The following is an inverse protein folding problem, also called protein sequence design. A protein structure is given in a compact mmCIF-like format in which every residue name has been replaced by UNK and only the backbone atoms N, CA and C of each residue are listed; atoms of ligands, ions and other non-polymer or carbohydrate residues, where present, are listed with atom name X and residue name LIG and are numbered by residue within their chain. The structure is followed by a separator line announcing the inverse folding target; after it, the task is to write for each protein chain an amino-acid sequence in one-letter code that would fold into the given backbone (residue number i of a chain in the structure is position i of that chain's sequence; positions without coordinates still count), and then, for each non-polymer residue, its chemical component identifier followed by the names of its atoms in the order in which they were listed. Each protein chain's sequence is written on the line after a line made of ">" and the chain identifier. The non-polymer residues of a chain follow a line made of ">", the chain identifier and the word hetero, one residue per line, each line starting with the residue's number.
data_IF_881559411190
#
_entry.id   IF_881559411190
#
_cell.length_a   1.000
_cell.length_b   1.000
_cell.length_c   1.000
_cell.angle_alpha   90.00
_cell.angle_beta   90.00
_cell.angle_gamma   90.00
#
_symmetry.space_group_name_H-M   'P 1'
#
loop_
_entity.id
_entity.type
_entity.pdbx_description
1 polymer ?
#
# COMPACT_ATOMS: atom_id res chain seq x y z
N UNK A 1 -8.88 9.20 16.46
CA UNK A 1 -8.08 9.09 16.12
C UNK A 1 -7.89 10.36 14.99
N UNK A 2 -7.14 11.53 15.54
CA UNK A 2 -7.03 12.79 14.53
C UNK A 2 -6.08 12.34 13.96
N UNK A 3 -6.13 12.38 12.39
CA UNK A 3 -5.82 12.25 10.94
C UNK A 3 -4.84 13.93 11.16
N UNK A 4 -3.47 13.88 11.57
CA UNK A 4 -2.91 14.91 11.47
C UNK A 4 -2.39 16.05 10.25
N UNK A 5 -3.14 17.07 10.55
CA UNK A 5 -2.81 18.24 9.47
C UNK A 5 -1.69 17.77 8.05
N UNK A 6 -0.33 17.34 8.74
CA UNK A 6 0.58 16.94 8.22
C UNK A 6 0.08 15.72 7.29
N UNK A 7 -0.23 14.53 7.66
CA UNK A 7 -1.02 13.87 7.10
C UNK A 7 -1.69 14.20 5.30
N UNK A 8 -3.01 15.04 5.94
CA UNK A 8 -3.57 15.74 4.93
C UNK A 8 -2.67 16.64 3.93
N UNK A 9 -1.99 17.65 4.54
CA UNK A 9 -0.64 17.94 3.90
C UNK A 9 -0.13 17.08 2.60
N UNK A 10 1.12 16.00 3.31
CA UNK A 10 1.15 14.96 2.29
C UNK A 10 0.90 14.30 1.64
N UNK A 11 -0.68 14.01 1.36
CA UNK A 11 -1.51 13.20 0.36
C UNK A 11 -1.78 14.22 -0.61
N UNK A 12 -1.98 15.63 -0.25
CA UNK A 12 -1.83 16.76 -1.26
C UNK A 12 -1.22 16.67 -2.39
N UNK A 13 -0.58 17.09 -1.16
CA UNK A 13 1.41 16.71 -2.37
C UNK A 13 1.61 15.65 -3.34
N UNK A 14 1.26 14.59 -2.37
CA UNK A 14 1.26 13.54 -3.17
C UNK A 14 0.66 13.55 -4.39
N UNK A 15 -0.87 13.65 -4.58
CA UNK A 15 -1.56 13.19 -5.24
C UNK A 15 -1.27 14.22 -6.90
N UNK A 16 -1.06 15.79 -6.40
CA UNK A 16 -0.39 16.90 -7.13
C UNK A 16 0.46 15.88 -8.23
N UNK A 17 1.61 15.08 -7.38
CA UNK A 17 2.62 14.10 -8.18
C UNK A 17 2.52 13.46 -9.19
N UNK A 18 1.58 12.26 -8.22
CA UNK A 18 0.79 11.65 -9.27
C UNK A 18 0.21 11.44 -10.58
N UNK A 19 -0.77 13.00 -10.45
CA UNK A 19 -1.45 13.19 -11.41
C UNK A 19 -0.39 13.97 -12.51
N UNK A 20 0.70 14.87 -11.95
CA UNK A 20 1.91 15.15 -13.18
C UNK A 20 1.91 14.31 -13.37
N UNK A 21 2.79 13.08 -13.07
CA UNK A 21 4.08 11.93 -13.39
C UNK A 21 2.69 11.00 -14.45
N UNK A 22 2.09 10.33 -13.90
CA UNK A 22 1.18 9.25 -14.33
C UNK A 22 -0.46 9.76 -14.73
N UNK A 23 -0.96 10.88 -14.18
CA UNK A 23 -2.55 11.13 -14.99
C UNK A 23 -3.28 10.25 -13.61
N UNK A 24 -3.02 10.01 -12.77
CA UNK A 24 -3.95 9.01 -11.67
C UNK A 24 -4.60 10.26 -10.86
N UNK A 25 -5.72 10.09 -11.08
CA UNK A 25 -6.48 10.77 -9.94
C UNK A 25 -7.10 10.05 -8.64
N UNK A 26 -6.38 10.64 -7.46
CA UNK A 26 -6.60 9.68 -6.39
C UNK A 26 -7.88 10.43 -5.74
N UNK A 27 -9.05 10.52 -4.85
CA UNK A 27 -9.56 11.28 -3.90
C UNK A 27 -9.21 11.02 -2.87
N UNK A 28 -9.83 11.64 -2.19
CA UNK A 28 -8.78 11.72 -0.61
C UNK A 28 -10.28 11.07 0.07
N UNK A 29 -11.24 11.17 -0.62
CA UNK A 29 -12.41 11.29 0.44
C UNK A 29 -13.20 9.62 0.35
N UNK A 30 -11.88 8.52 -0.07
CA UNK A 30 -12.06 7.49 -0.44
C UNK A 30 -11.49 6.68 0.58
N UNK A 31 -11.91 5.52 1.31
CA UNK A 31 -11.47 4.87 2.48
C UNK A 31 -10.21 4.10 2.36
N UNK A 32 -10.03 3.85 0.75
CA UNK A 32 -8.38 3.26 -0.24
C UNK A 32 -7.60 4.50 -0.33
N UNK A 33 -8.02 5.87 -0.12
CA UNK A 33 -6.75 6.82 -0.92
C UNK A 33 -5.00 6.73 -0.54
N UNK A 34 -5.09 6.45 1.06
CA UNK A 34 -4.00 5.80 1.00
C UNK A 34 -3.10 4.77 0.83
N UNK A 35 -3.79 3.76 0.52
CA UNK A 35 -3.16 2.60 -0.32
C UNK A 35 -3.04 3.18 -1.69
N UNK A 36 -3.84 3.18 -2.32
CA UNK A 36 -3.94 3.62 -3.93
C UNK A 36 -2.59 4.60 -4.21
N UNK A 37 -2.75 5.33 -3.27
CA UNK A 37 -1.20 6.60 -3.07
C UNK A 37 -0.06 5.34 -2.78
N UNK A 38 0.32 4.84 -2.60
CA UNK A 38 1.20 4.20 -1.73
C UNK A 38 1.54 3.26 -2.90
N UNK A 39 0.26 2.58 -3.44
CA UNK A 39 1.00 1.60 -4.62
C UNK A 39 1.12 2.37 -5.80
N UNK A 40 0.74 3.52 -5.97
CA UNK A 40 0.75 4.36 -6.95
C UNK A 40 2.26 5.08 -7.07
N UNK A 41 3.04 5.40 -5.62
CA UNK A 41 4.35 5.58 -5.48
C UNK A 41 5.36 4.15 -6.04
N UNK A 42 4.91 3.13 -5.65
CA UNK A 42 5.35 2.14 -6.12
C UNK A 42 5.71 1.56 -7.99
N UNK A 43 4.74 2.41 -8.74
CA UNK A 43 4.80 2.49 -9.81
C UNK A 43 5.55 3.76 -10.22
N UNK A 44 6.02 4.92 -9.59
CA UNK A 44 6.72 6.07 -10.16
C UNK A 44 7.93 5.96 -9.66
N UNK A 45 8.42 6.47 -11.08
CA UNK A 45 9.61 6.46 -11.57
C UNK A 45 10.84 7.91 -10.46
N UNK A 46 10.19 8.87 -10.05
CA UNK A 46 10.24 10.02 -9.14
C UNK A 46 10.74 9.51 -8.10
N UNK A 47 11.85 9.71 -7.94
CA UNK A 47 12.67 9.66 -6.27
C UNK A 47 11.78 10.52 -5.35
N UNK A 48 11.38 12.16 -5.82
CA UNK A 48 10.46 12.57 -4.76
C UNK A 48 9.12 12.02 -4.05
N UNK A 49 8.07 11.64 -5.30
CA UNK A 49 7.22 11.03 -4.87
C UNK A 49 7.48 9.31 -4.11
N UNK A 50 8.44 8.36 -4.47
CA UNK A 50 8.99 7.83 -3.16
C UNK A 50 8.70 8.17 -1.95
N UNK A 51 10.12 9.10 -1.97
CA UNK A 51 10.11 9.64 -0.69
C UNK A 51 8.84 10.46 0.07
N UNK A 52 8.14 11.17 -0.42
CA UNK A 52 6.65 11.58 0.20
C UNK A 52 5.82 9.86 0.31
N UNK A 53 5.71 9.39 -0.39
CA UNK A 53 5.17 7.65 -0.14
C UNK A 53 5.50 7.61 1.29
N UNK A 54 6.73 7.09 0.93
CA UNK A 54 7.56 6.74 2.62
C UNK A 54 6.79 7.51 3.97
N UNK A 55 7.29 8.88 3.73
CA UNK A 55 6.61 9.70 4.57
C UNK A 55 5.88 9.40 5.19
N UNK A 56 4.61 9.58 4.15
CA UNK A 56 2.88 9.20 4.24
C UNK A 56 2.89 8.15 4.91
N UNK A 57 3.45 6.74 4.85
CA UNK A 57 3.40 5.46 5.52
C UNK A 57 4.02 5.50 6.92
N UNK A 58 4.81 6.62 7.55
CA UNK A 58 5.28 6.66 8.54
C UNK A 58 4.24 7.63 9.56
N UNK A 59 3.88 8.46 8.81
CA UNK A 59 3.21 9.50 9.74
C UNK A 59 1.53 9.06 9.66
N UNK A 60 0.87 7.79 8.77
CA UNK A 60 0.17 7.06 9.34
C UNK A 60 0.00 5.65 10.03
N UNK A 61 0.81 5.50 10.64
CA UNK A 61 1.34 4.33 11.36
C UNK A 61 0.52 3.00 10.82
N UNK A 62 0.28 2.78 9.45
CA UNK A 62 -0.36 1.61 8.93
C UNK A 62 0.88 1.42 7.90
N UNK A 63 1.66 0.88 8.22
CA UNK A 63 2.57 0.61 7.67
C UNK A 63 1.90 -0.35 6.40
N UNK A 64 2.48 0.20 5.13
CA UNK A 64 2.13 -1.38 4.13
C UNK A 64 3.04 -1.89 4.48
N UNK A 65 2.62 -3.37 4.66
CA UNK A 65 3.20 -4.15 4.51
C UNK A 65 3.42 -4.57 3.18
N UNK A 66 4.68 -3.94 2.78
CA UNK A 66 5.66 -4.05 1.55
C UNK A 66 5.46 -5.71 1.86
N UNK A 67 4.71 -6.43 1.65
CA UNK A 67 4.41 -8.04 0.80
C UNK A 67 5.61 -7.44 -0.66
N UNK A 68 6.77 -8.02 -1.39
CA UNK A 68 6.52 -7.90 -2.85
C UNK A 68 6.17 -8.99 -2.92
N UNK A 69 5.32 -9.02 -4.54
CA UNK A 69 4.62 -10.09 -4.43
C UNK A 69 5.28 -11.04 -4.33
N UNK A 70 4.93 -12.26 -3.40
CA UNK A 70 5.24 -13.75 -2.91
C UNK A 70 3.97 -14.48 -4.12
N UNK A 71 4.39 -15.06 -5.13
CA UNK A 71 3.76 -15.63 -5.99
C UNK A 71 2.46 -16.69 -5.49
N UNK A 72 1.64 -16.68 -5.87
CA UNK A 72 0.72 -17.77 -5.27
C UNK A 72 0.96 -19.21 -4.86
N UNK A 73 1.95 -19.64 -4.07
CA UNK A 73 2.08 -21.14 -3.83
C UNK A 73 1.64 -21.28 -3.17
N UNK A 74 0.92 -22.54 -3.75
CA UNK A 74 -0.25 -23.41 -3.59
C UNK A 74 -1.25 -23.09 -2.20
N UNK A 75 -2.38 -23.17 -2.08
CA UNK A 75 -3.46 -23.58 -1.19
C UNK A 75 -3.16 -25.38 -0.91
N UNK A 76 -2.41 -25.24 -0.14
CA UNK A 76 -1.93 -26.54 0.50
C UNK A 76 -3.47 -26.71 1.54
N UNK A 77 -3.94 -27.83 0.68
CA UNK A 77 -5.28 -28.09 1.29
C UNK A 77 -5.04 -28.79 2.49
N UNK A 78 -4.72 -28.18 3.85
CA UNK A 78 -4.70 -29.08 4.89
C UNK A 78 -5.95 -29.41 5.55
N UNK A 79 -6.99 -31.02 4.80
CA UNK A 79 -7.77 -31.73 5.08
C UNK A 79 -7.42 -32.37 6.72
N UNK A 80 -7.82 -31.53 8.16
CA UNK A 80 -7.63 -32.04 8.75
C UNK A 80 -8.56 -33.22 8.73
N UNK A 81 -7.96 -34.72 8.77
CA UNK A 81 -9.56 -36.26 9.30
C UNK A 81 -8.20 -36.81 10.25
N UNK A 82 -8.98 -37.14 11.66
CA UNK A 82 -8.70 -37.64 12.66
C UNK A 82 -7.63 -38.29 12.76
N UNK A 83 -6.04 -37.38 13.37
CA UNK A 83 -5.14 -38.42 13.75
C UNK A 83 -3.70 -39.05 12.97
N UNK A 84 -3.73 -39.05 11.84
CA UNK A 84 -3.06 -39.81 11.05
C UNK A 84 -2.62 -38.82 9.80
N UNK A 85 -0.80 -38.56 10.12
CA UNK A 85 -0.15 -38.04 9.02
C UNK A 85 0.36 -38.92 7.90
N UNK A 86 0.06 -38.62 6.42
CA UNK A 86 0.76 -38.88 5.57
C UNK A 86 1.38 -38.25 4.61
N UNK A 87 2.65 -38.51 4.31
CA UNK A 87 3.32 -37.47 3.25
C UNK A 87 3.06 -37.96 1.90
N UNK A 88 2.81 -37.74 1.05
CA UNK A 88 3.19 -37.44 -0.73
C UNK A 88 4.05 -36.54 -1.14
#
# INVERSE_FOLDING_TARGET
>A
MELNKAVLDCMRQLRRRLRDEQQIEIHLNQPDAIAAMLAACLHSADEQTQALGRQLASLTDSAPRARPAEPPATAGTVRIYRGQRVLA
#
